data_IF_804556104090
#
_entry.id   IF_804556104090
#
_cell.length_a   1.000
_cell.length_b   1.000
_cell.length_c   1.000
_cell.angle_alpha   90.00
_cell.angle_beta   90.00
_cell.angle_gamma   90.00
#
_symmetry.space_group_name_H-M   'P 1'
#
loop_
_entity.id
_entity.type
_entity.pdbx_description
1 polymer ?
#
# COMPACT_ATOMS: atom_id res chain seq x y z
N UNK A 1 -9.43 -39.59 21.31
CA UNK A 1 -8.04 -39.21 20.04
C UNK A 1 -8.99 -38.39 18.60
N UNK A 2 -9.09 -37.22 18.63
CA UNK A 2 -8.82 -36.39 17.44
C UNK A 2 -9.24 -35.21 18.23
N UNK A 3 -8.34 -34.60 18.30
CA UNK A 3 -7.94 -33.22 18.54
C UNK A 3 -6.46 -31.84 17.66
N UNK A 4 -5.67 -32.94 17.01
CA UNK A 4 -4.34 -32.73 16.57
C UNK A 4 -4.90 -31.72 15.36
N UNK A 5 -6.04 -32.51 14.62
CA UNK A 5 -5.81 -31.75 13.13
C UNK A 5 -6.72 -30.52 13.22
N UNK A 6 -8.04 -30.52 13.75
CA UNK A 6 -8.84 -28.71 14.19
C UNK A 6 -8.20 -27.45 14.47
N UNK A 7 -7.16 -28.30 15.32
CA UNK A 7 -6.13 -26.70 15.91
C UNK A 7 -5.18 -26.09 14.40
N UNK A 8 -5.00 -27.37 13.69
CA UNK A 8 -3.87 -26.82 12.58
C UNK A 8 -5.25 -26.16 11.70
N UNK A 9 -6.03 -26.19 11.25
CA UNK A 9 -6.82 -26.37 9.99
C UNK A 9 -7.27 -24.63 10.45
N UNK A 10 -7.47 -24.62 11.74
CA UNK A 10 -8.16 -23.12 12.26
C UNK A 10 -6.86 -22.21 12.40
N UNK A 11 -6.02 -22.74 12.65
CA UNK A 11 -4.57 -21.78 12.33
C UNK A 11 -4.03 -21.50 10.93
N UNK A 12 -3.99 -22.56 10.04
CA UNK A 12 -3.87 -22.24 8.48
C UNK A 12 -4.87 -20.87 8.02
N UNK A 13 -6.37 -21.62 8.40
CA UNK A 13 -7.15 -20.23 7.88
C UNK A 13 -6.89 -19.09 8.26
N UNK A 14 -6.43 -19.09 9.53
CA UNK A 14 -6.88 -17.66 10.29
C UNK A 14 -5.35 -16.77 9.85
N UNK A 15 -4.27 -17.32 9.49
CA UNK A 15 -3.43 -16.78 8.68
C UNK A 15 -3.74 -16.39 7.87
N UNK A 16 -4.00 -17.10 6.70
CA UNK A 16 -4.66 -16.78 5.06
C UNK A 16 -5.56 -15.60 5.22
N UNK A 17 -6.72 -15.79 6.42
CA UNK A 17 -7.70 -14.47 6.17
C UNK A 17 -6.69 -13.59 6.81
N UNK A 18 -5.62 -13.36 7.73
CA UNK A 18 -4.70 -12.62 8.34
C UNK A 18 -3.89 -11.56 6.79
N UNK A 19 -3.80 -12.52 5.88
CA UNK A 19 -2.92 -11.94 4.60
C UNK A 19 -4.24 -11.69 3.98
N UNK A 20 -5.39 -11.89 3.80
CA UNK A 20 -6.10 -11.51 3.20
C UNK A 20 -6.45 -10.23 3.34
N UNK A 21 -6.61 -9.77 5.14
CA UNK A 21 -6.77 -8.78 4.73
C UNK A 21 -5.44 -7.67 5.17
N UNK A 22 -4.51 -8.07 5.42
CA UNK A 22 -3.25 -7.34 5.15
C UNK A 22 -3.22 -6.62 3.49
N UNK A 23 -3.67 -7.17 2.78
CA UNK A 23 -3.59 -7.14 1.38
C UNK A 23 -4.34 -6.27 1.03
N UNK A 24 -5.66 -6.05 1.50
CA UNK A 24 -6.83 -5.56 0.84
C UNK A 24 -7.06 -4.18 1.43
N UNK A 25 -6.22 -3.95 3.07
CA UNK A 25 -5.61 -2.66 3.45
C UNK A 25 -4.46 -2.25 3.00
N UNK A 26 -3.72 -2.64 2.21
CA UNK A 26 -2.45 -2.02 1.69
C UNK A 26 -2.78 -1.89 -0.28
N UNK A 27 -3.89 -2.75 -0.37
CA UNK A 27 -4.60 -2.15 -2.00
C UNK A 27 -5.47 -0.91 -1.64
N UNK A 28 -6.10 -0.75 -0.97
CA UNK A 28 -7.24 0.39 -0.52
C UNK A 28 -6.29 0.99 -0.40
N UNK A 29 -4.89 1.68 -0.02
CA UNK A 29 -4.27 2.21 0.40
C UNK A 29 -3.48 3.12 -0.57
N UNK A 30 -2.79 2.21 -1.59
CA UNK A 30 -3.01 2.33 -2.97
C UNK A 30 -3.86 2.65 -3.67
N UNK A 31 -5.20 2.26 -3.68
CA UNK A 31 -6.57 3.03 -4.70
C UNK A 31 -6.46 4.59 -4.02
N UNK A 32 -6.29 4.80 -2.69
CA UNK A 32 -6.55 5.69 -2.44
C UNK A 32 -5.60 6.91 -2.64
N UNK A 33 -4.23 6.80 -2.21
CA UNK A 33 -3.35 6.97 -3.15
C UNK A 33 -3.28 7.54 -4.98
N UNK A 34 -3.50 6.80 -5.84
CA UNK A 34 -3.67 6.98 -6.60
C UNK A 34 -4.96 7.93 -7.16
N UNK A 35 -5.78 7.83 -6.40
CA UNK A 35 -6.81 8.84 -6.18
C UNK A 35 -6.51 10.23 -6.44
N UNK A 36 -5.86 10.15 -5.16
CA UNK A 36 -5.49 11.51 -4.41
C UNK A 36 -4.41 12.33 -5.37
N UNK A 37 -3.17 11.29 -5.76
CA UNK A 37 -2.57 12.14 -6.80
C UNK A 37 -2.98 12.47 -7.92
N UNK A 38 -4.15 11.92 -8.27
CA UNK A 38 -4.73 12.48 -10.19
C UNK A 38 -5.66 13.10 -9.85
N UNK A 39 -6.59 13.13 -8.39
CA UNK A 39 -7.54 14.23 -8.40
C UNK A 39 -7.29 15.46 -7.82
N UNK A 40 -6.42 14.95 -6.58
CA UNK A 40 -6.33 16.36 -5.63
C UNK A 40 -4.89 16.99 -5.91
N UNK A 41 -4.44 16.45 -6.85
CA UNK A 41 -2.76 17.32 -6.68
C UNK A 41 -1.65 16.95 -6.16
N UNK A 42 -1.58 15.77 -5.44
CA UNK A 42 -1.37 15.47 -4.12
C UNK A 42 0.63 15.09 -4.43
N UNK A 43 1.20 16.19 -3.80
CA UNK A 43 2.41 15.95 -4.09
C UNK A 43 2.91 16.54 -5.89
N UNK A 44 2.14 17.35 -6.48
CA UNK A 44 2.69 18.08 -7.36
C UNK A 44 3.69 19.61 -7.18
N UNK A 45 3.00 19.95 -6.13
CA UNK A 45 3.85 20.80 -5.43
C UNK A 45 5.37 20.94 -5.19
N UNK A 46 5.92 19.93 -4.81
CA UNK A 46 7.31 19.59 -3.95
C UNK A 46 8.26 19.56 -5.39
N UNK A 47 7.86 19.38 -7.34
CA UNK A 47 8.30 18.75 -7.96
C UNK A 47 9.19 20.34 -8.43
N UNK A 48 8.31 21.48 -8.09
CA UNK A 48 8.79 22.99 -8.25
C UNK A 48 10.04 23.61 -7.32
N UNK A 49 10.72 22.76 -6.77
CA UNK A 49 11.55 23.47 -5.71
C UNK A 49 13.11 23.05 -6.19
N UNK A 50 13.31 22.62 -7.54
CA UNK A 50 14.80 22.39 -8.08
C UNK A 50 14.71 23.42 -9.12
N UNK A 51 14.75 24.80 -8.78
CA UNK A 51 15.38 25.50 -9.58
C UNK A 51 16.98 26.06 -8.79
N UNK A 52 17.43 25.20 -9.32
CA UNK A 52 19.01 25.02 -9.34
C UNK A 52 19.62 26.34 -8.87
N UNK A 53 19.72 26.72 -7.82
CA UNK A 53 20.52 27.98 -7.50
C UNK A 53 22.37 27.38 -7.70
N UNK A 54 22.61 28.01 -8.86
CA UNK A 54 24.09 27.34 -9.44
C UNK A 54 25.21 28.11 -8.33
N UNK A 55 24.73 28.96 -7.12
CA UNK A 55 25.44 29.58 -5.95
C UNK A 55 25.84 28.96 -4.55
N UNK A 56 25.03 28.01 -4.43
CA UNK A 56 25.90 26.92 -3.38
C UNK A 56 27.00 26.43 -3.03
N UNK A 57 28.04 26.90 -2.13
CA UNK A 57 29.02 26.24 -2.19
C UNK A 57 29.31 24.94 -1.04
N UNK A 58 29.20 23.95 -1.15
CA UNK A 58 30.36 23.36 -0.87
C UNK A 58 29.47 22.80 0.95
N UNK A 59 28.49 22.58 1.40
CA UNK A 59 28.25 21.59 2.43
C UNK A 59 28.12 19.80 2.37
N UNK A 60 28.41 19.51 3.14
CA UNK A 60 28.28 18.06 3.21
C UNK A 60 26.76 17.20 2.81
N UNK A 61 26.36 17.50 1.66
CA UNK A 61 24.91 17.47 1.59
C UNK A 61 24.46 16.08 1.64
N UNK A 62 25.39 14.99 1.27
CA UNK A 62 25.51 13.22 1.86
C UNK A 62 24.85 13.40 2.88
N UNK A 63 25.21 13.68 4.08
CA UNK A 63 24.97 13.25 5.32
C UNK A 63 23.95 13.90 6.21
N UNK A 64 23.76 15.54 5.69
CA UNK A 64 22.18 15.98 5.71
C UNK A 64 20.97 15.21 5.03
N UNK A 65 21.36 14.73 3.31
CA UNK A 65 20.09 14.25 2.78
C UNK A 65 19.96 12.57 3.23
N UNK A 66 20.83 11.96 3.66
CA UNK A 66 20.79 10.28 4.86
C UNK A 66 19.75 10.67 5.43
N UNK A 67 20.08 11.74 6.61
CA UNK A 67 18.77 12.13 7.48
C UNK A 67 17.73 12.75 7.10
N UNK A 68 17.45 13.46 6.04
CA UNK A 68 16.26 13.98 5.74
C UNK A 68 15.65 13.32 4.61
N UNK A 69 16.50 12.18 3.99
CA UNK A 69 15.23 10.90 3.44
C UNK A 69 15.25 9.85 4.30
N UNK A 70 15.12 9.70 5.46
CA UNK A 70 15.10 8.77 6.65
C UNK A 70 13.42 9.43 7.01
N UNK A 71 13.93 10.47 6.97
CA UNK A 71 12.33 11.93 7.84
C UNK A 71 11.55 11.76 6.62
N UNK A 72 11.75 11.88 5.53
CA UNK A 72 10.71 12.17 4.66
C UNK A 72 9.98 10.89 3.97
N UNK A 73 10.96 9.56 4.46
CA UNK A 73 10.24 8.78 4.06
C UNK A 73 8.93 8.07 5.09
N UNK A 74 9.59 8.49 6.19
CA UNK A 74 8.51 8.34 7.54
C UNK A 74 7.43 9.51 7.33
N UNK A 75 7.24 10.41 6.79
CA UNK A 75 6.42 11.51 6.71
C UNK A 75 5.57 10.75 5.72
N UNK A 76 6.18 10.74 4.47
CA UNK A 76 5.76 9.79 3.23
C UNK A 76 4.61 8.78 3.64
N UNK A 77 5.30 8.05 4.46
CA UNK A 77 4.13 6.24 5.04
C UNK A 77 3.10 6.62 5.55
N UNK A 78 3.46 7.58 6.55
CA UNK A 78 2.38 8.57 7.78
C UNK A 78 1.36 9.12 6.61
N UNK A 79 1.68 9.54 5.93
CA UNK A 79 0.58 10.79 4.83
C UNK A 79 0.07 9.68 3.77
N UNK A 80 0.36 9.00 3.30
CA UNK A 80 0.02 7.56 2.56
C UNK A 80 -0.96 6.82 3.68
N UNK A 81 -0.94 6.84 5.07
CA UNK A 81 -1.42 6.07 5.36
C UNK A 81 -3.08 6.69 6.21
N UNK A 82 -2.68 8.22 6.11
CA UNK A 82 -3.77 9.31 6.59
C UNK A 82 -4.16 9.40 5.37
N UNK A 83 -3.96 9.07 3.86
CA UNK A 83 -4.80 9.70 3.07
C UNK A 83 -5.54 8.50 2.75
N UNK A 84 -5.27 6.92 2.80
CA UNK A 84 -6.21 6.05 3.04
C UNK A 84 -7.30 5.91 3.75
N UNK A 85 -7.20 6.31 4.87
CA UNK A 85 -7.82 7.05 6.41
C UNK A 85 -9.08 8.08 5.95
N UNK A 86 -8.52 9.39 5.30
CA UNK A 86 -9.32 10.16 4.88
C UNK A 86 -10.39 10.01 3.46
N UNK A 87 -9.69 8.90 2.54
CA UNK A 87 -11.04 8.45 1.64
C UNK A 87 -11.41 7.42 1.90
N UNK A 88 -11.92 7.04 3.15
CA UNK A 88 -13.03 6.28 3.84
C UNK A 88 -14.25 6.72 2.95
N UNK A 89 -15.08 7.67 3.23
CA UNK A 89 -15.93 8.44 2.77
C UNK A 89 -16.03 8.19 1.59
N UNK A 90 -14.63 8.74 0.50
CA UNK A 90 -15.26 8.65 -0.88
C UNK A 90 -14.95 7.43 -1.38
N UNK A 91 -15.19 6.09 -1.17
CA UNK A 91 -15.07 4.81 -1.55
C UNK A 91 -14.97 4.40 -2.32
N UNK A 92 -16.62 5.24 -3.17
CA UNK A 92 -17.25 4.65 -3.90
C UNK A 92 -16.78 5.58 -5.17
N UNK A 93 -16.38 6.62 -5.25
CA UNK A 93 -15.70 7.07 -6.01
C UNK A 93 -13.89 6.95 -6.23
N UNK A 94 -13.44 6.25 -5.56
CA UNK A 94 -11.79 5.63 -5.51
C UNK A 94 -11.96 4.67 -5.90
N UNK A 95 -13.31 3.48 -5.73
CA UNK A 95 -13.07 2.19 -6.57
C UNK A 95 -13.21 2.76 -7.78
N UNK A 96 -14.44 3.71 -8.32
CA UNK A 96 -15.15 3.75 -10.23
C UNK A 96 -14.05 4.49 -10.14
N UNK A 97 -13.01 5.51 -9.68
CA UNK A 97 -11.90 5.81 -10.32
C UNK A 97 -10.85 4.85 -10.78
N UNK A 98 -10.35 3.91 -10.22
CA UNK A 98 -9.67 2.67 -10.35
C UNK A 98 -10.07 1.60 -11.07
N UNK A 99 -11.29 1.78 -11.45
CA UNK A 99 -11.60 0.78 -12.57
C UNK A 99 -11.80 1.86 -14.03
N UNK A 100 -11.79 2.79 -13.74
CA UNK A 100 -11.85 3.63 -14.89
C UNK A 100 -10.36 4.08 -15.45
N UNK A 101 -9.36 3.80 -14.97
CA UNK A 101 -8.34 5.09 -15.03
C UNK A 101 -6.81 4.52 -14.74
N UNK A 102 -6.83 3.00 -13.79
CA UNK A 102 -6.00 2.18 -13.13
C UNK A 102 -6.42 0.98 -12.81
N UNK A 103 -7.06 0.18 -13.75
CA UNK A 103 -7.10 -1.24 -14.27
C UNK A 103 -6.39 -2.41 -13.74
N UNK A 104 -4.95 -2.13 -13.71
CA UNK A 104 -4.01 -2.58 -13.59
C UNK A 104 -3.39 -2.93 -12.23
N UNK A 105 -4.14 -1.95 -11.65
CA UNK A 105 -4.09 -1.96 -9.59
C UNK A 105 -4.92 -2.56 -9.18
N UNK A 106 -6.34 -2.55 -10.02
CA UNK A 106 -7.21 -3.42 -9.65
C UNK A 106 -7.00 -5.22 -10.02
N UNK A 107 -6.17 -5.29 -10.94
CA UNK A 107 -5.61 -6.60 -11.63
C UNK A 107 -4.96 -7.46 -10.40
N UNK A 108 -4.33 -6.31 -10.33
CA UNK A 108 -3.03 -7.17 -9.55
C UNK A 108 -3.52 -7.58 -8.06
N UNK A 109 -4.39 -6.42 -7.32
CA UNK A 109 -4.95 -6.62 -5.83
C UNK A 109 -6.00 -8.00 -6.26
N UNK A 110 -6.68 -8.03 -6.70
CA UNK A 110 -7.12 -9.35 -7.23
C UNK A 110 -6.32 -10.56 -7.45
N UNK A 111 -5.45 -10.57 -8.26
CA UNK A 111 -4.79 -11.17 -8.21
C UNK A 111 -3.63 -12.25 -7.05
N UNK A 112 -3.05 -10.78 -6.29
CA UNK A 112 -3.39 -11.27 -4.94
C UNK A 112 -3.82 -12.02 -4.03
N UNK A 113 -5.12 -11.25 -4.27
CA UNK A 113 -6.04 -12.14 -3.55
C UNK A 113 -6.51 -13.59 -4.03
N UNK A 114 -6.66 -13.90 -4.75
CA UNK A 114 -6.70 -15.22 -5.52
C UNK A 114 -5.67 -15.89 -5.45
N UNK A 115 -4.03 -15.57 -5.23
CA UNK A 115 -3.00 -16.06 -4.85
C UNK A 115 -2.79 -16.73 -3.74
N UNK A 116 -3.82 -15.62 -2.43
CA UNK A 116 -3.60 -15.76 -0.70
C UNK A 116 -4.98 -17.28 -0.86
N UNK A 117 -5.38 -16.90 -1.51
CA UNK A 117 -6.77 -18.34 -1.66
C UNK A 117 -6.28 -19.56 -1.94
N UNK A 118 -5.20 -19.30 -3.09
CA UNK A 118 -4.88 -20.39 -3.67
C UNK A 118 -3.46 -21.40 -2.68
N UNK A 119 -2.69 -20.27 -1.95
CA UNK A 119 -1.75 -20.52 -1.45
C UNK A 119 -2.64 -21.67 0.01
N UNK A 120 -3.69 -20.98 0.29
CA UNK A 120 -4.53 -21.47 1.62
C UNK A 120 -4.89 -22.52 1.22
N UNK A 121 -5.70 -23.04 -0.03
CA UNK A 121 -5.96 -24.19 -0.49
C UNK A 121 -5.05 -25.48 -0.90
N UNK A 122 -4.36 -24.98 -1.33
CA UNK A 122 -2.82 -25.76 -1.71
C UNK A 122 -2.25 -26.45 -0.11
N UNK A 123 -1.77 -25.31 0.79
CA UNK A 123 -1.50 -25.74 2.41
C UNK A 123 -3.17 -26.72 3.16
N UNK A 124 -4.11 -26.51 2.69
CA UNK A 124 -5.10 -27.45 3.43
C UNK A 124 -5.09 -29.05 2.64
N UNK A 125 -4.03 -28.66 1.33
CA UNK A 125 -4.28 -30.18 0.81
C UNK A 125 -2.95 -31.05 1.13
N UNK A 126 -1.88 -30.37 1.74
CA UNK A 126 -0.79 -30.90 1.83
C UNK A 126 -0.74 -31.01 3.60
N UNK A 127 -1.60 -30.42 4.46
CA UNK A 127 -1.98 -30.79 5.91
C UNK A 127 -2.47 -32.27 5.99
#
# INVERSE_FOLDING_TARGET
MSRKNTDGEASTTKVIVMLMLAIAFFGWAFFAAAYAHSEEGWRQADSSTNVADPTAVGQDERMEDAGNIRRAKKSSLRDFIWNAFSQIPNVVSVISFNFANRLWLVILFACLEAGALGLGYAMSKID
#
